data_IF_609764148531
#
_entry.id   IF_609764148531
#
_cell.length_a   1.000
_cell.length_b   1.000
_cell.length_c   1.000
_cell.angle_alpha   90.00
_cell.angle_beta   90.00
_cell.angle_gamma   90.00
#
_symmetry.space_group_name_H-M   'P 1'
#
loop_
_entity.id
_entity.type
_entity.pdbx_description
1 polymer ?
#
# COMPACT_ATOMS: atom_id res chain seq x y z
N UNK A 1 -6.88 -17.01 21.43
CA UNK A 1 -6.27 -15.82 20.42
C UNK A 1 -6.75 -16.36 19.24
N UNK A 2 -7.58 -15.11 18.96
CA UNK A 2 -8.17 -15.22 17.57
C UNK A 2 -7.64 -15.06 16.25
N UNK A 3 -6.60 -15.62 15.89
CA UNK A 3 -5.40 -15.82 14.66
C UNK A 3 -6.37 -14.77 13.72
N UNK A 4 -7.10 -14.89 13.17
CA UNK A 4 -7.67 -14.73 12.05
C UNK A 4 -8.13 -12.82 11.98
N UNK A 5 -8.12 -12.47 13.35
CA UNK A 5 -8.70 -10.46 13.96
C UNK A 5 -7.00 -9.97 14.02
N UNK A 6 -5.88 -10.92 14.18
CA UNK A 6 -4.49 -10.69 14.50
C UNK A 6 -3.40 -10.49 13.11
N UNK A 7 -4.08 -11.71 12.27
CA UNK A 7 -3.39 -11.87 10.93
C UNK A 7 -4.06 -10.56 10.01
N UNK A 8 -2.74 -10.00 9.37
CA UNK A 8 -3.13 -9.24 8.39
C UNK A 8 -3.37 -7.72 9.47
N UNK A 9 -3.63 -7.58 10.45
CA UNK A 9 -4.55 -6.11 11.18
C UNK A 9 -2.69 -5.06 10.89
N UNK A 10 -2.19 -5.94 11.00
CA UNK A 10 -0.75 -4.89 10.54
C UNK A 10 -0.24 -4.53 9.41
N UNK A 11 -1.04 -5.31 8.18
CA UNK A 11 -0.95 -4.87 6.92
C UNK A 11 -0.57 -3.89 5.77
N UNK A 12 0.09 -3.26 5.46
CA UNK A 12 0.20 -1.95 4.72
C UNK A 12 -0.79 -2.31 3.51
N UNK A 13 -1.89 -2.21 3.30
CA UNK A 13 -2.55 -2.94 1.92
C UNK A 13 -3.05 -1.92 1.46
N UNK A 14 -3.77 -2.27 0.15
CA UNK A 14 -3.62 -0.97 -0.79
C UNK A 14 -5.17 0.00 -0.24
N UNK A 15 -6.08 -0.87 0.47
CA UNK A 15 -7.29 0.09 1.15
C UNK A 15 -6.33 1.10 2.23
N UNK A 16 -5.58 0.60 2.93
CA UNK A 16 -4.95 1.69 3.56
C UNK A 16 -3.97 2.42 3.26
N UNK A 17 -3.47 2.24 2.00
CA UNK A 17 -2.71 3.06 0.96
C UNK A 17 -3.51 4.45 0.19
N UNK A 18 -4.34 3.87 0.16
CA UNK A 18 -5.48 4.71 -0.61
C UNK A 18 -6.50 5.95 0.29
N UNK A 19 -6.23 5.09 1.35
CA UNK A 19 -6.98 6.25 2.88
C UNK A 19 -6.10 6.87 3.61
N UNK A 20 -4.08 6.85 3.94
CA UNK A 20 -3.28 7.59 3.78
C UNK A 20 -2.47 8.18 3.06
N UNK A 21 -2.17 7.25 2.07
CA UNK A 21 -1.34 8.04 1.06
C UNK A 21 -2.04 9.63 -0.14
N UNK A 22 -1.27 10.24 -0.24
CA UNK A 22 -2.01 11.62 -0.92
C UNK A 22 -1.76 10.88 -2.47
N UNK A 23 -3.17 11.26 -3.06
CA UNK A 23 -3.60 10.72 -4.42
C UNK A 23 -2.40 10.41 -5.43
N UNK A 24 -1.39 11.24 -5.39
CA UNK A 24 -0.24 11.78 -6.53
C UNK A 24 0.61 10.55 -5.67
N UNK A 25 0.66 10.24 -4.85
CA UNK A 25 2.15 9.62 -4.16
C UNK A 25 1.38 7.62 -4.15
N UNK A 26 0.33 7.72 -3.95
CA UNK A 26 -0.47 6.36 -4.22
C UNK A 26 -0.27 6.27 -6.06
N UNK A 27 -1.08 6.95 -6.79
CA UNK A 27 -0.66 6.64 -8.23
C UNK A 27 1.11 6.14 -8.60
N UNK A 28 1.84 7.40 -7.77
CA UNK A 28 3.29 7.16 -8.13
C UNK A 28 3.94 5.83 -8.07
N UNK A 29 3.31 5.41 -6.77
CA UNK A 29 3.56 4.37 -6.25
C UNK A 29 3.01 2.45 -6.62
N UNK A 30 1.76 3.14 -6.96
CA UNK A 30 1.21 2.19 -8.04
C UNK A 30 1.82 1.61 -9.47
N UNK A 31 1.86 2.72 -9.65
CA UNK A 31 2.97 3.07 -11.38
C UNK A 31 3.98 2.07 -11.60
N UNK A 32 5.04 2.54 -10.32
CA UNK A 32 5.97 1.88 -9.98
C UNK A 32 5.95 0.51 -9.86
N UNK A 33 4.64 -0.09 -8.93
CA UNK A 33 4.75 -1.51 -9.15
C UNK A 33 4.07 -2.27 -10.12
N UNK A 34 3.56 -1.75 -10.97
CA UNK A 34 3.10 -2.38 -12.38
C UNK A 34 4.28 -2.07 -13.74
N UNK A 35 5.03 -0.86 -14.03
CA UNK A 35 6.06 -0.40 -14.49
C UNK A 35 7.34 -1.01 -14.28
N UNK A 36 7.30 -1.48 -12.92
CA UNK A 36 8.53 -2.20 -12.47
C UNK A 36 9.83 -0.97 -12.45
N UNK A 37 9.36 0.67 -12.58
CA UNK A 37 10.35 1.71 -12.79
C UNK A 37 10.14 2.22 -10.68
N UNK A 38 11.87 2.60 -10.32
CA UNK A 38 11.95 2.98 -9.10
C UNK A 38 11.13 3.87 -8.89
N UNK A 39 10.65 3.82 -7.97
CA UNK A 39 9.92 4.75 -6.62
C UNK A 39 10.92 6.16 -6.67
N UNK A 40 10.59 7.21 -7.38
CA UNK A 40 11.72 8.14 -6.95
C UNK A 40 11.30 8.58 -5.84
N UNK A 41 12.64 9.03 -5.22
CA UNK A 41 12.55 9.46 -3.35
C UNK A 41 11.99 10.40 -2.67
#
# INVERSE_FOLDING_TARGET
MDVTRIFGSNVFNDEIMQNRLPKDTYKALKKTLVSGEPLAP
#
